data_IF_537716972650
#
_entry.id   IF_537716972650
#
_cell.length_a   1.000
_cell.length_b   1.000
_cell.length_c   1.000
_cell.angle_alpha   90.00
_cell.angle_beta   90.00
_cell.angle_gamma   90.00
#
_symmetry.space_group_name_H-M   'P 1'
#
loop_
_entity.id
_entity.type
_entity.pdbx_description
1 polymer ?
#
# COMPACT_ATOMS: atom_id res chain seq x y z
N UNK A 1 29.14 -15.27 -4.86
CA UNK A 1 29.86 -14.48 -5.11
C UNK A 1 29.25 -13.35 -4.80
N UNK A 2 29.78 -12.23 -3.84
CA UNK A 2 29.34 -11.40 -2.80
C UNK A 2 29.56 -9.91 -3.80
N UNK A 3 28.03 -9.44 -4.32
CA UNK A 3 28.14 -8.19 -4.82
C UNK A 3 27.66 -7.27 -4.00
N UNK A 4 28.78 -6.46 -3.42
CA UNK A 4 28.58 -5.22 -2.69
C UNK A 4 28.64 -4.46 -3.69
N UNK A 5 27.20 -3.43 -3.93
CA UNK A 5 26.70 -2.35 -4.31
C UNK A 5 27.64 -0.83 -3.47
N UNK A 6 28.83 -0.34 -4.01
CA UNK A 6 28.94 0.57 -3.45
C UNK A 6 28.83 1.93 -4.32
N UNK A 7 27.93 2.81 -3.59
CA UNK A 7 27.70 3.46 -4.47
C UNK A 7 28.70 5.11 -4.63
N UNK A 8 28.93 4.93 -5.80
CA UNK A 8 30.25 5.42 -6.81
C UNK A 8 29.78 7.28 -6.28
N UNK A 9 30.31 8.13 -5.66
CA UNK A 9 29.80 9.82 -5.25
C UNK A 9 31.12 9.75 -6.42
N UNK A 10 30.49 10.04 -8.00
CA UNK A 10 30.99 10.93 -8.61
C UNK A 10 30.97 12.75 -8.23
N UNK A 11 32.12 12.82 -8.26
CA UNK A 11 32.40 14.19 -7.91
C UNK A 11 32.68 14.84 -9.09
N UNK A 12 31.93 15.94 -10.07
CA UNK A 12 32.11 16.20 -11.00
C UNK A 12 32.50 17.76 -11.09
N UNK A 13 33.81 18.07 -11.56
CA UNK A 13 34.72 18.95 -11.94
C UNK A 13 33.91 19.91 -12.97
N UNK A 14 34.04 21.03 -12.04
CA UNK A 14 34.16 22.38 -12.44
C UNK A 14 34.30 22.74 -14.39
N UNK A 15 33.57 22.79 -15.32
CA UNK A 15 33.75 24.22 -16.31
C UNK A 15 32.83 25.02 -16.70
N UNK A 16 33.31 26.27 -16.66
CA UNK A 16 32.48 27.53 -16.33
C UNK A 16 33.18 27.55 -18.11
N UNK A 17 31.74 27.75 -19.09
CA UNK A 17 31.91 29.06 -20.30
C UNK A 17 31.08 29.95 -20.14
N UNK A 18 31.70 30.78 -20.15
CA UNK A 18 30.77 32.09 -20.24
C UNK A 18 30.59 32.33 -21.50
N UNK A 19 29.34 32.68 -22.32
CA UNK A 19 29.00 33.47 -23.35
C UNK A 19 28.09 34.24 -23.26
N UNK A 20 28.53 36.06 -23.13
CA UNK A 20 27.61 36.76 -23.31
C UNK A 20 27.47 37.33 -24.76
N UNK A 21 26.89 37.50 -25.54
CA UNK A 21 26.22 38.56 -26.56
C UNK A 21 24.56 38.90 -26.36
N UNK A 22 24.24 40.47 -26.50
CA UNK A 22 24.03 41.16 -27.44
C UNK A 22 22.22 41.06 -27.51
N UNK A 23 21.39 41.91 -26.85
CA UNK A 23 20.19 42.42 -26.91
C UNK A 23 19.36 42.50 -28.62
N UNK A 24 18.03 42.35 -28.36
CA UNK A 24 17.10 42.88 -29.22
C UNK A 24 15.86 42.25 -28.57
N UNK A 25 15.09 43.40 -27.96
CA UNK A 25 13.96 43.46 -27.04
C UNK A 25 12.92 43.41 -28.23
N UNK A 26 12.01 42.42 -28.01
CA UNK A 26 10.30 42.58 -28.58
C UNK A 26 9.08 41.85 -27.35
N UNK A 27 8.52 42.64 -26.19
CA UNK A 27 7.29 42.80 -25.98
C UNK A 27 6.28 42.33 -26.45
N UNK A 28 5.61 41.24 -26.05
CA UNK A 28 4.11 41.66 -26.03
C UNK A 28 3.50 41.08 -24.95
N UNK A 29 2.48 41.84 -24.41
CA UNK A 29 1.85 41.94 -23.34
C UNK A 29 0.38 42.05 -24.29
N UNK A 30 -0.56 41.01 -24.09
CA UNK A 30 -1.60 40.06 -24.06
C UNK A 30 -2.51 39.77 -22.83
N UNK A 31 -3.33 40.94 -22.15
CA UNK A 31 -4.03 40.61 -21.18
C UNK A 31 -5.42 40.66 -22.12
N UNK A 32 -6.03 39.41 -21.80
CA UNK A 32 -7.93 39.68 -21.87
C UNK A 32 -8.69 38.85 -20.84
N UNK A 33 -8.90 38.98 -19.51
CA UNK A 33 -9.91 38.70 -18.75
C UNK A 33 -10.93 37.28 -18.62
N UNK A 34 -10.66 36.92 -17.59
CA UNK A 34 -11.97 36.05 -16.97
C UNK A 34 -13.38 35.64 -17.69
N UNK A 35 -13.45 34.28 -17.45
CA UNK A 35 -15.38 34.15 -17.54
C UNK A 35 -15.12 32.84 -16.77
N UNK A 36 -16.10 32.75 -16.29
CA UNK A 36 -16.30 32.02 -14.77
C UNK A 36 -17.75 30.66 -15.43
N UNK A 37 -17.66 29.71 -15.15
CA UNK A 37 -18.90 28.55 -15.27
C UNK A 37 -18.75 28.14 -16.63
N UNK A 38 -18.98 26.63 -17.14
CA UNK A 38 -19.43 25.39 -16.96
C UNK A 38 -18.74 24.37 -17.23
N UNK A 39 -19.30 22.87 -16.44
CA UNK A 39 -18.97 21.84 -16.96
C UNK A 39 -19.88 21.52 -18.90
N UNK A 40 -18.16 20.65 -19.53
CA UNK A 40 -18.31 19.59 -19.75
C UNK A 40 -17.20 19.86 -20.27
N UNK A 41 -17.66 18.12 -21.40
CA UNK A 41 -16.19 17.24 -21.75
C UNK A 41 -15.00 17.73 -22.72
N UNK A 42 -13.97 17.10 -22.81
CA UNK A 42 -13.23 17.35 -23.54
C UNK A 42 -11.89 17.16 -23.50
N UNK A 43 -11.08 15.81 -24.27
CA UNK A 43 -10.26 15.62 -23.92
C UNK A 43 -8.90 16.60 -24.89
N UNK A 44 -8.15 17.02 -24.02
CA UNK A 44 -6.66 18.01 -24.57
C UNK A 44 -5.48 17.65 -23.68
N UNK A 45 -5.05 16.80 -24.11
CA UNK A 45 -2.91 16.89 -23.91
C UNK A 45 -2.17 17.42 -22.83
N UNK A 46 -1.87 16.43 -21.72
CA UNK A 46 -1.33 16.69 -21.24
C UNK A 46 -0.16 15.92 -21.18
N UNK A 47 0.85 16.59 -21.90
CA UNK A 47 1.90 15.70 -22.43
C UNK A 47 3.04 17.26 -21.60
N UNK A 48 2.93 16.69 -20.44
CA UNK A 48 3.78 17.15 -18.89
C UNK A 48 4.30 16.62 -17.98
N UNK A 49 3.90 14.89 -18.36
CA UNK A 49 4.52 13.72 -17.25
C UNK A 49 5.99 14.00 -17.99
N UNK A 50 6.84 14.36 -17.22
CA UNK A 50 8.42 14.04 -17.15
C UNK A 50 8.53 12.29 -16.96
N UNK A 51 8.32 11.18 -17.53
CA UNK A 51 8.25 10.23 -17.07
C UNK A 51 9.94 10.07 -17.02
N UNK A 52 10.27 10.29 -16.09
CA UNK A 52 11.91 9.95 -15.72
C UNK A 52 11.36 8.32 -15.38
N UNK A 53 11.54 7.74 -16.28
CA UNK A 53 12.43 6.66 -16.60
C UNK A 53 14.12 6.92 -16.49
N UNK A 54 14.55 6.77 -15.82
CA UNK A 54 16.03 6.51 -15.75
C UNK A 54 16.23 5.89 -17.10
N UNK A 55 16.24 5.97 -17.83
CA UNK A 55 16.62 5.16 -18.92
C UNK A 55 18.28 4.97 -18.30
N UNK A 56 18.27 3.46 -18.06
CA UNK A 56 19.54 2.75 -17.86
C UNK A 56 20.28 2.06 -19.41
N UNK A 57 20.10 2.89 -20.59
CA UNK A 57 21.07 2.16 -21.58
C UNK A 57 22.22 1.63 -20.93
N UNK A 58 23.22 3.08 -19.87
CA UNK A 58 24.50 2.52 -19.83
C UNK A 58 24.79 0.81 -19.30
N UNK A 59 23.66 0.35 -18.47
CA UNK A 59 23.69 -0.77 -18.46
C UNK A 59 23.90 -2.00 -19.09
N UNK A 60 23.52 -1.38 -20.46
CA UNK A 60 23.57 -2.61 -21.41
C UNK A 60 25.05 -2.68 -22.64
N UNK A 61 26.00 -1.56 -22.47
CA UNK A 61 26.53 -1.24 -23.02
C UNK A 61 27.72 -2.31 -23.07
N UNK A 62 28.08 -2.92 -21.55
CA UNK A 62 29.10 -3.84 -21.20
C UNK A 62 28.82 -5.14 -22.18
N UNK A 63 29.85 -4.88 -23.14
CA UNK A 63 29.78 -6.23 -24.31
C UNK A 63 30.59 -7.92 -23.43
N UNK A 64 30.12 -7.75 -22.25
CA UNK A 64 30.06 -9.22 -21.49
C UNK A 64 28.86 -10.01 -22.35
N UNK A 65 29.96 -10.86 -22.84
CA UNK A 65 29.43 -12.31 -23.24
C UNK A 65 29.35 -13.12 -22.01
N UNK A 66 28.06 -13.62 -21.48
CA UNK A 66 28.06 -14.38 -20.58
C UNK A 66 28.49 -15.55 -20.36
N UNK A 67 29.65 -15.89 -19.71
CA UNK A 67 30.07 -17.43 -19.72
C UNK A 67 28.50 -18.38 -19.87
N UNK A 68 28.60 -18.91 -20.94
CA UNK A 68 27.44 -20.02 -20.74
C UNK A 68 27.32 -21.45 -20.01
N UNK A 69 29.03 -21.52 -19.76
CA UNK A 69 28.56 -22.46 -18.71
C UNK A 69 28.06 -22.42 -17.58
N UNK A 70 27.96 -21.12 -16.50
CA UNK A 70 27.57 -20.27 -15.32
C UNK A 70 26.06 -19.75 -15.57
N UNK A 71 25.42 -19.71 -17.16
CA UNK A 71 23.80 -19.68 -17.41
C UNK A 71 22.64 -20.18 -16.20
N UNK A 72 22.59 -18.94 -15.77
CA UNK A 72 20.83 -19.71 -15.03
C UNK A 72 19.96 -19.31 -16.10
N UNK A 73 20.14 -20.36 -17.18
CA UNK A 73 18.83 -20.89 -17.74
C UNK A 73 17.29 -21.04 -17.14
N UNK A 74 16.50 -19.81 -17.33
CA UNK A 74 15.38 -19.77 -16.46
C UNK A 74 14.52 -20.85 -17.65
N UNK A 75 13.60 -21.79 -17.26
CA UNK A 75 12.82 -22.42 -18.10
C UNK A 75 11.54 -21.69 -18.69
N UNK A 76 11.69 -21.91 -19.80
CA UNK A 76 10.33 -21.47 -20.62
C UNK A 76 9.22 -22.53 -20.20
N UNK A 77 8.30 -21.72 -19.13
CA UNK A 77 7.34 -22.49 -19.20
C UNK A 77 6.00 -22.52 -19.42
N UNK A 78 5.11 -23.21 -20.39
CA UNK A 78 3.64 -23.08 -20.82
C UNK A 78 3.00 -22.72 -20.04
N UNK A 79 2.32 -21.36 -20.37
CA UNK A 79 1.03 -21.42 -19.04
C UNK A 79 0.00 -21.90 -19.82
N UNK A 80 -0.16 -22.38 -20.81
CA UNK A 80 -1.77 -23.45 -20.79
C UNK A 80 -1.43 -24.77 -20.94
N UNK A 81 -0.25 -25.16 -19.61
CA UNK A 81 0.58 -26.46 -19.56
C UNK A 81 -1.30 -27.60 -18.94
N UNK A 82 -1.77 -28.32 -19.98
CA UNK A 82 -2.07 -29.43 -19.44
C UNK A 82 -2.45 -29.77 -17.98
N UNK A 83 -1.52 -29.91 -17.57
CA UNK A 83 -0.99 -30.59 -16.24
C UNK A 83 -1.46 -29.77 -14.76
N UNK A 84 -1.08 -28.48 -15.30
CA UNK A 84 -0.99 -27.44 -14.38
C UNK A 84 -2.75 -26.51 -14.69
N UNK A 85 -2.99 -26.86 -15.56
CA UNK A 85 -4.34 -26.24 -16.04
C UNK A 85 -5.74 -26.82 -15.01
N UNK A 86 -5.40 -28.41 -14.54
CA UNK A 86 -6.60 -29.09 -13.84
C UNK A 86 -6.89 -28.61 -12.37
N UNK A 87 -5.46 -27.64 -11.89
CA UNK A 87 -5.80 -26.78 -10.71
C UNK A 87 -6.02 -25.48 -11.27
N UNK A 88 -6.20 -25.68 -11.98
CA UNK A 88 -6.59 -23.88 -12.00
C UNK A 88 -8.05 -23.50 -11.97
N UNK A 89 -8.76 -22.54 -11.24
CA UNK A 89 -9.97 -22.36 -10.61
C UNK A 89 -10.11 -21.09 -10.56
N UNK A 90 -11.47 -20.51 -11.56
CA UNK A 90 -11.38 -19.01 -11.72
C UNK A 90 -13.00 -19.43 -10.65
N UNK A 91 -12.79 -18.27 -9.49
CA UNK A 91 -13.49 -17.92 -8.02
C UNK A 91 -14.44 -17.24 -8.53
N UNK A 92 -15.87 -17.04 -8.01
CA UNK A 92 -16.91 -15.44 -8.07
C UNK A 92 -16.29 -14.89 -7.28
N UNK A 93 -16.03 -13.60 -7.54
CA UNK A 93 -16.21 -12.29 -6.82
C UNK A 93 -16.77 -12.34 -5.59
N UNK A 94 -16.10 -11.68 -4.24
CA UNK A 94 -16.59 -11.87 -3.09
C UNK A 94 -18.20 -10.94 -3.08
N UNK A 95 -19.12 -11.36 -2.55
CA UNK A 95 -20.40 -10.55 -2.43
C UNK A 95 -21.09 -10.59 -0.91
N UNK A 96 -20.82 -9.33 -0.21
CA UNK A 96 -20.97 -9.16 1.41
C UNK A 96 -22.51 -8.75 1.06
N UNK A 97 -23.55 -10.15 1.56
CA UNK A 97 -24.72 -10.09 1.80
C UNK A 97 -25.03 -9.59 3.47
N UNK A 98 -25.41 -8.61 3.56
CA UNK A 98 -25.95 -7.92 4.89
C UNK A 98 -26.56 -6.47 5.24
N UNK A 99 -27.11 -5.95 5.99
CA UNK A 99 -26.85 -4.74 6.08
C UNK A 99 -25.83 -3.71 6.19
N UNK A 100 -25.98 -2.73 5.21
CA UNK A 100 -25.35 -1.55 4.56
C UNK A 100 -24.58 -1.28 5.75
N UNK A 101 -23.33 -0.62 5.65
CA UNK A 101 -22.72 0.22 6.75
C UNK A 101 -23.39 1.33 6.61
N UNK A 102 -23.80 1.09 8.11
CA UNK A 102 -24.56 3.18 8.20
C UNK A 102 -23.30 3.92 8.47
N UNK A 103 -21.79 3.70 8.28
CA UNK A 103 -20.83 4.99 8.84
C UNK A 103 -20.23 4.36 7.07
N UNK A 104 -19.72 5.78 6.82
CA UNK A 104 -18.56 5.51 5.87
C UNK A 104 -17.34 6.39 6.15
N UNK A 105 -16.00 6.25 5.63
CA UNK A 105 -15.10 7.55 5.92
C UNK A 105 -14.26 7.86 4.51
N UNK A 106 -14.39 8.71 4.36
CA UNK A 106 -13.83 9.67 3.51
C UNK A 106 -13.07 10.93 3.87
N UNK A 107 -11.57 10.56 3.28
CA UNK A 107 -10.81 11.83 3.39
C UNK A 107 -10.71 12.25 5.13
N UNK A 108 -10.26 11.18 5.72
CA UNK A 108 -10.25 11.59 7.07
C UNK A 108 -11.51 12.05 7.85
N UNK A 109 -12.32 11.59 7.18
CA UNK A 109 -13.52 12.22 8.18
C UNK A 109 -14.87 11.15 8.03
N UNK A 110 -15.72 10.97 9.38
CA UNK A 110 -16.19 10.40 9.53
C UNK A 110 -17.86 10.49 9.00
N UNK A 111 -18.35 10.06 7.83
CA UNK A 111 -19.63 10.25 7.16
C UNK A 111 -20.62 9.27 7.43
N UNK A 112 -22.30 9.49 7.80
CA UNK A 112 -23.38 8.65 8.22
C UNK A 112 -23.78 8.46 6.62
N UNK A 113 -24.40 7.54 5.68
CA UNK A 113 -24.80 6.93 5.30
C UNK A 113 -25.94 7.10 5.07
N UNK A 114 -26.23 7.58 3.54
CA UNK A 114 -27.49 8.20 3.31
C UNK A 114 -29.05 7.57 4.22
N UNK A 115 -28.83 5.79 3.61
CA UNK A 115 -29.93 5.49 4.22
C UNK A 115 -30.01 4.89 5.49
N UNK A 116 -28.85 5.04 6.56
CA UNK A 116 -28.50 5.20 8.30
C UNK A 116 -29.68 6.49 8.24
N UNK A 117 -28.97 7.68 7.82
CA UNK A 117 -29.69 9.25 7.81
C UNK A 117 -31.14 8.78 7.79
N UNK A 118 -31.73 8.37 6.47
CA UNK A 118 -33.47 8.27 6.22
C UNK A 118 -33.88 7.27 6.88
N UNK A 119 -33.39 6.43 7.45
CA UNK A 119 -34.47 5.19 7.92
C UNK A 119 -34.45 5.26 9.68
N UNK A 120 -33.48 5.95 10.50
CA UNK A 120 -33.48 6.34 11.75
C UNK A 120 -33.57 7.24 12.11
N UNK A 121 -34.81 7.26 13.75
CA UNK A 121 -34.90 8.26 14.26
C UNK A 121 -34.55 8.54 15.21
N UNK A 122 -33.91 9.33 15.65
CA UNK A 122 -33.36 9.68 16.87
C UNK A 122 -31.53 9.10 16.55
N UNK A 123 -31.07 8.90 15.52
CA UNK A 123 -29.83 8.63 15.17
C UNK A 123 -28.57 9.16 16.04
N UNK A 124 -28.03 8.48 17.23
CA UNK A 124 -27.00 8.74 17.47
C UNK A 124 -26.14 7.81 17.56
N UNK A 125 -24.39 7.95 17.36
CA UNK A 125 -23.38 7.25 17.48
C UNK A 125 -22.41 7.32 18.66
N UNK A 126 -21.70 6.98 18.90
CA UNK A 126 -20.51 7.08 19.96
C UNK A 126 -19.21 6.50 19.09
N UNK A 127 -18.13 7.33 19.65
CA UNK A 127 -16.95 6.69 18.47
C UNK A 127 -16.28 6.60 20.08
N UNK A 128 -14.84 5.32 19.63
CA UNK A 128 -13.92 4.87 20.37
C UNK A 128 -12.65 4.63 19.45
N UNK A 129 -12.22 5.76 19.19
CA UNK A 129 -10.57 5.66 18.77
C UNK A 129 -9.71 4.28 18.99
N UNK A 130 -9.31 3.36 18.34
CA UNK A 130 -8.74 2.65 18.45
C UNK A 130 -7.10 2.91 18.91
N UNK A 131 -6.70 2.22 19.67
CA UNK A 131 -5.36 2.81 20.94
C UNK A 131 -4.40 1.46 20.50
N UNK A 132 -2.83 1.21 19.55
CA UNK A 132 -1.60 0.50 19.75
C UNK A 132 -1.06 0.51 20.70
N UNK A 133 -1.73 -0.68 21.80
CA UNK A 133 -0.57 -1.44 22.79
C UNK A 133 0.52 -1.02 22.57
N UNK A 134 1.85 -1.45 23.71
CA UNK A 134 2.85 -2.12 23.73
C UNK A 134 3.41 -3.55 23.11
N UNK A 135 4.21 -3.65 22.46
CA UNK A 135 4.02 -4.86 21.39
C UNK A 135 3.55 -5.20 20.31
N UNK A 136 3.40 -6.09 19.90
CA UNK A 136 2.79 -6.01 18.51
C UNK A 136 1.29 -6.36 18.58
N UNK A 137 0.56 -7.06 19.62
CA UNK A 137 -1.03 -7.67 19.73
C UNK A 137 -1.71 -7.25 20.18
N UNK A 138 -1.03 -5.89 21.02
CA UNK A 138 -2.13 -5.46 21.97
C UNK A 138 -2.86 -4.33 21.24
N UNK A 139 -4.08 -3.94 21.65
CA UNK A 139 -4.61 -3.01 21.18
C UNK A 139 -6.15 -2.68 22.56
N UNK A 140 -6.10 -1.78 22.77
CA UNK A 140 -7.20 -0.96 23.56
C UNK A 140 -7.68 0.21 22.56
N UNK A 141 -9.22 0.51 23.08
CA UNK A 141 -10.19 1.94 22.84
C UNK A 141 -9.66 2.90 23.95
N UNK A 142 -9.70 3.66 23.02
CA UNK A 142 -9.21 5.15 24.44
C UNK A 142 -10.88 6.01 24.52
N UNK A 143 -11.11 7.00 25.62
CA UNK A 143 -11.96 7.59 25.85
C UNK A 143 -12.94 8.14 24.62
N UNK A 144 -14.19 7.28 24.77
CA UNK A 144 -15.14 7.27 23.87
C UNK A 144 -15.46 8.84 23.36
N UNK A 145 -15.69 9.16 22.02
CA UNK A 145 -16.16 10.42 21.76
C UNK A 145 -17.80 9.97 21.81
N UNK A 146 -18.79 10.83 22.62
CA UNK A 146 -19.93 10.69 22.68
C UNK A 146 -21.19 11.67 21.59
N UNK A 147 -22.08 10.80 21.06
CA UNK A 147 -22.59 11.32 19.89
C UNK A 147 -21.97 12.17 18.68
N UNK A 148 -21.44 11.61 18.22
CA UNK A 148 -20.61 11.63 16.81
C UNK A 148 -21.58 12.35 15.77
N UNK A 149 -20.65 13.61 15.23
CA UNK A 149 -22.09 13.96 14.15
C UNK A 149 -21.72 13.78 12.59
N UNK A 150 -22.39 13.70 11.73
CA UNK A 150 -22.03 13.38 10.28
C UNK A 150 -20.80 14.83 9.99
N UNK A 151 -19.50 14.32 9.32
CA UNK A 151 -18.59 14.88 9.65
C UNK A 151 -17.61 15.30 10.22
N UNK A 152 -18.17 14.43 11.13
CA UNK A 152 -16.59 14.44 12.48
C UNK A 152 -15.28 14.20 11.64
N UNK A 153 -13.90 15.11 12.25
CA UNK A 153 -12.80 14.31 11.72
C UNK A 153 -12.30 13.31 12.36
N UNK A 154 -11.92 12.22 11.97
CA UNK A 154 -11.45 11.63 12.60
C UNK A 154 -10.34 11.73 13.42
N UNK A 155 -10.08 10.72 14.72
CA UNK A 155 -8.97 11.56 15.96
C UNK A 155 -7.88 10.22 15.80
N UNK A 156 -8.32 9.24 15.43
CA UNK A 156 -7.60 7.61 15.43
C UNK A 156 -7.76 7.13 13.61
N UNK A 157 -6.52 6.76 13.16
CA UNK A 157 -7.03 5.68 11.68
C UNK A 157 -7.62 4.72 12.05
N UNK A 158 -7.95 3.82 12.74
CA UNK A 158 -8.92 2.97 13.39
C UNK A 158 -9.91 3.01 14.28
N UNK A 159 -11.04 2.89 14.20
CA UNK A 159 -12.29 2.83 15.50
C UNK A 159 -13.19 2.09 15.42
N UNK A 160 -13.84 1.62 16.40
CA UNK A 160 -15.20 1.07 16.72
C UNK A 160 -16.15 2.29 16.93
N UNK A 161 -17.33 2.33 16.20
CA UNK A 161 -18.57 3.26 16.27
C UNK A 161 -19.73 2.21 16.99
N UNK A 162 -20.24 2.29 17.86
CA UNK A 162 -21.29 2.09 18.32
C UNK A 162 -22.51 3.34 18.27
N UNK A 163 -23.94 2.77 16.94
CA UNK A 163 -25.09 3.41 16.65
C UNK A 163 -26.22 3.23 17.18
N UNK A 164 -26.65 3.94 17.70
CA UNK A 164 -28.19 3.14 17.83
C UNK A 164 -29.27 4.35 16.97
N UNK A 165 -30.54 3.91 17.16
CA UNK A 165 -31.74 4.56 17.12
C UNK A 165 -33.08 4.67 17.78
N UNK A 166 -34.07 5.41 18.29
CA UNK A 166 -35.16 5.25 18.78
C UNK A 166 -35.96 4.08 18.26
N UNK A 167 -36.03 3.85 17.08
CA UNK A 167 -36.65 2.30 16.33
C UNK A 167 -36.03 1.19 17.51
N UNK A 168 -37.06 0.66 18.16
CA UNK A 168 -36.59 -0.32 19.12
C UNK A 168 -35.85 -1.36 18.49
N UNK A 169 -34.67 -2.10 18.96
CA UNK A 169 -33.65 -3.14 18.43
C UNK A 169 -32.63 -2.91 16.88
N UNK A 170 -32.98 -1.51 17.02
CA UNK A 170 -31.76 -1.17 15.96
C UNK A 170 -30.54 -0.77 16.26
N UNK A 171 -29.43 -1.69 15.97
CA UNK A 171 -27.85 -0.68 16.88
C UNK A 171 -27.44 -1.49 15.65
N UNK A 172 -26.02 -0.59 15.43
CA UNK A 172 -24.77 -0.94 14.50
C UNK A 172 -23.56 -0.62 15.30
N UNK A 173 -23.04 -1.89 14.93
CA UNK A 173 -21.55 -1.53 15.61
C UNK A 173 -20.88 -2.46 14.54
N UNK A 174 -19.44 -1.34 14.27
CA UNK A 174 -18.53 -1.83 13.03
C UNK A 174 -17.60 -1.30 13.69
N UNK A 175 -15.99 -1.98 13.13
CA UNK A 175 -14.65 -1.18 13.69
C UNK A 175 -14.55 -0.46 12.01
N UNK A 176 -14.20 0.42 12.10
CA UNK A 176 -13.79 1.22 10.28
C UNK A 176 -12.76 1.65 10.02
N UNK A 177 -11.53 1.88 9.17
CA UNK A 177 -10.68 2.10 8.68
C UNK A 177 -10.38 3.56 7.90
N UNK A 178 -9.24 4.17 8.32
CA UNK A 178 -9.11 6.04 7.74
C UNK A 178 -8.37 6.28 8.21
N UNK A 179 -7.74 7.14 7.50
CA UNK A 179 -6.83 7.86 7.57
C UNK A 179 -6.90 9.42 8.28
N UNK A 180 -6.07 9.37 9.56
CA UNK A 180 -6.25 10.64 10.76
C UNK A 180 -5.03 11.36 9.95
N UNK A 181 -5.41 12.43 10.58
CA UNK A 181 -4.86 13.81 9.84
C UNK A 181 -3.79 14.04 11.15
N UNK A 182 -2.61 13.18 10.79
CA UNK A 182 -1.52 13.56 12.50
C UNK A 182 -0.64 14.76 11.96
N UNK A 183 -0.89 16.10 12.78
CA UNK A 183 -0.22 15.98 13.18
C UNK A 183 1.37 16.66 13.09
N UNK A 184 2.04 15.45 13.81
CA UNK A 184 2.82 15.31 13.76
C UNK A 184 4.19 14.88 12.29
N UNK A 185 3.38 13.69 11.66
CA UNK A 185 3.68 13.38 10.30
C UNK A 185 3.59 14.60 9.49
N UNK A 186 2.81 15.70 9.66
CA UNK A 186 2.85 17.21 8.61
C UNK A 186 3.99 17.39 9.16
N UNK A 187 4.26 17.93 10.39
CA UNK A 187 5.52 18.62 10.87
C UNK A 187 6.37 18.25 10.37
N UNK A 188 7.03 17.01 10.51
CA UNK A 188 7.90 16.32 10.15
C UNK A 188 8.13 16.45 8.09
N UNK A 189 7.02 16.82 7.81
CA UNK A 189 7.03 16.52 5.97
C UNK A 189 7.28 18.22 6.00
N UNK A 190 7.00 19.16 6.56
CA UNK A 190 7.48 20.71 6.28
C UNK A 190 9.12 20.61 6.47
N UNK A 191 9.81 19.93 7.90
CA UNK A 191 10.83 19.86 8.07
C UNK A 191 11.42 19.18 7.50
N UNK A 192 10.97 17.96 6.74
CA UNK A 192 12.39 17.27 5.84
C UNK A 192 11.68 16.98 4.53
N UNK A 193 12.31 17.01 3.68
CA UNK A 193 12.28 16.66 2.36
C UNK A 193 13.15 15.88 1.15
N UNK A 194 12.86 14.89 0.52
CA UNK A 194 13.27 14.24 -0.24
C UNK A 194 14.72 14.93 -0.51
N UNK A 195 15.88 14.75 -1.08
CA UNK A 195 17.04 15.42 -1.52
C UNK A 195 16.66 16.05 -2.64
N UNK A 196 17.32 17.03 -3.04
CA UNK A 196 17.30 18.06 -4.27
C UNK A 196 17.57 17.46 -5.48
N UNK A 197 18.76 16.74 -5.28
CA UNK A 197 19.07 15.71 -6.42
C UNK A 197 18.60 14.44 -6.76
N UNK A 198 17.57 13.70 -5.58
CA UNK A 198 16.90 12.89 -5.40
C UNK A 198 15.36 13.20 -6.65
N UNK A 199 14.99 11.88 -7.02
CA UNK A 199 14.19 11.59 -7.78
C UNK A 199 12.86 12.10 -7.19
N UNK A 200 12.75 12.23 -6.11
CA UNK A 200 11.07 12.40 -5.23
C UNK A 200 10.25 11.82 -5.61
N UNK A 201 10.33 10.79 -6.43
CA UNK A 201 9.11 9.88 -6.51
C UNK A 201 8.68 9.41 -5.50
N UNK A 202 7.19 9.17 -5.29
CA UNK A 202 6.36 7.93 -4.48
C UNK A 202 7.04 6.73 -4.89
N UNK A 203 7.40 6.10 -4.09
CA UNK A 203 7.60 4.36 -4.19
C UNK A 203 5.94 3.54 -3.34
N UNK A 204 5.47 2.82 -4.38
CA UNK A 204 4.53 1.41 -3.63
C UNK A 204 5.07 0.40 -3.98
N UNK A 205 4.62 -0.53 -2.91
CA UNK A 205 4.99 -2.10 -3.22
C UNK A 205 3.23 -2.44 -2.89
N UNK A 206 2.78 -3.35 -4.19
CA UNK A 206 1.56 -3.42 -3.48
C UNK A 206 1.57 -5.55 -3.35
N UNK A 207 1.70 -6.33 -2.65
CA UNK A 207 2.28 -7.58 -2.93
C UNK A 207 0.88 -8.30 -2.72
N UNK A 208 1.08 -9.71 -3.15
CA UNK A 208 -0.25 -10.95 -2.81
C UNK A 208 0.47 -12.22 -2.74
N UNK A 209 0.41 -12.80 -1.55
CA UNK A 209 1.34 -13.41 -0.99
C UNK A 209 1.16 -15.01 -1.71
N UNK A 210 1.91 -15.88 -1.89
CA UNK A 210 2.71 -17.28 -2.35
C UNK A 210 1.90 -17.07 -4.12
N UNK A 211 2.38 -15.85 -4.60
CA UNK A 211 2.00 -15.39 -6.24
C UNK A 211 3.07 -15.76 -7.04
N UNK A 212 2.94 -16.75 -7.97
CA UNK A 212 4.48 -17.13 -8.92
C UNK A 212 4.05 -15.92 -10.71
N UNK A 213 5.10 -16.11 -11.12
CA UNK A 213 4.75 -15.08 -12.28
C UNK A 213 3.68 -16.10 -13.11
N UNK A 214 3.76 -17.53 -12.74
CA UNK A 214 2.77 -17.98 -13.38
C UNK A 214 1.15 -18.05 -13.78
N UNK A 215 1.19 -17.94 -11.41
CA UNK A 215 0.08 -17.80 -10.91
C UNK A 215 -0.40 -16.26 -11.79
N UNK A 216 0.45 -14.98 -11.75
CA UNK A 216 0.14 -13.76 -12.41
C UNK A 216 -0.22 -13.68 -13.55
N UNK A 217 0.34 -14.24 -14.49
CA UNK A 217 0.12 -14.58 -16.12
C UNK A 217 -1.79 -15.52 -16.10
N UNK A 218 -1.61 -16.39 -15.17
CA UNK A 218 -2.78 -17.40 -15.48
C UNK A 218 -4.14 -16.41 -14.23
N UNK A 219 -3.79 -16.17 -13.11
CA UNK A 219 -4.78 -15.81 -12.56
C UNK A 219 -5.61 -14.48 -12.45
N UNK A 220 -4.73 -13.32 -13.22
CA UNK A 220 -4.53 -12.24 -13.49
C UNK A 220 -4.64 -11.51 -14.70
N UNK A 221 -4.69 -12.24 -15.37
CA UNK A 221 -4.55 -11.37 -17.06
C UNK A 221 -5.29 -10.23 -17.37
N UNK A 222 -6.51 -9.77 -16.74
CA UNK A 222 -6.98 -8.83 -17.04
C UNK A 222 -6.32 -7.10 -16.46
N UNK A 223 -5.67 -6.99 -15.25
CA UNK A 223 -4.80 -6.94 -14.50
C UNK A 223 -3.77 -6.64 -14.88
N UNK A 224 -3.35 -7.46 -15.89
CA UNK A 224 -1.62 -7.89 -16.10
C UNK A 224 -2.00 -6.93 -17.74
N UNK A 225 -2.85 -7.29 -18.21
CA UNK A 225 -3.37 -6.68 -19.60
C UNK A 225 -3.51 -5.08 -19.56
N UNK A 226 -3.73 -4.29 -18.52
CA UNK A 226 -4.08 -3.19 -17.98
C UNK A 226 -2.46 -2.29 -17.76
N UNK A 227 -1.86 -3.45 -16.31
CA UNK A 227 -0.34 -2.80 -15.97
C UNK A 227 0.45 -2.55 -17.57
N UNK A 228 0.86 -3.83 -18.40
CA UNK A 228 1.63 -4.02 -19.11
C UNK A 228 1.21 -2.77 -20.33
N UNK A 229 0.20 -2.80 -20.87
CA UNK A 229 -0.81 -2.37 -22.28
C UNK A 229 -0.65 -0.60 -22.08
N UNK A 230 -1.71 -0.72 -20.63
CA UNK A 230 -2.22 0.87 -20.38
C UNK A 230 -1.37 1.58 -19.35
N UNK A 231 -0.54 0.84 -18.20
CA UNK A 231 0.40 1.63 -17.18
C UNK A 231 1.85 1.77 -18.09
N UNK A 232 2.02 0.73 -19.14
CA UNK A 232 3.32 1.01 -19.58
C UNK A 232 4.69 -0.26 -18.50
N UNK A 233 3.66 -0.91 -17.79
CA UNK A 233 4.51 -1.43 -16.47
C UNK A 233 5.28 -2.80 -17.20
N UNK A 234 6.92 -2.53 -16.47
CA UNK A 234 7.68 -3.47 -17.03
C UNK A 234 7.49 -4.54 -15.68
N UNK A 235 7.72 -5.75 -17.02
CA UNK A 235 7.87 -7.09 -15.97
C UNK A 235 8.82 -7.46 -15.95
N UNK A 236 9.20 -8.09 -14.76
CA UNK A 236 10.47 -8.72 -14.20
C UNK A 236 10.64 -10.00 -14.21
N UNK A 237 10.34 -10.43 -15.67
CA UNK A 237 10.45 -12.17 -15.98
C UNK A 237 11.27 -12.83 -15.48
N UNK A 238 12.34 -12.38 -14.95
CA UNK A 238 13.29 -13.64 -14.19
C UNK A 238 13.82 -13.18 -12.58
N UNK A 239 12.56 -12.26 -12.18
CA UNK A 239 12.82 -12.07 -10.79
C UNK A 239 12.38 -13.21 -10.19
N UNK A 240 13.46 -13.66 -9.14
CA UNK A 240 13.17 -14.87 -7.96
C UNK A 240 13.40 -14.17 -6.61
N UNK A 241 12.96 -15.22 -5.79
CA UNK A 241 13.03 -14.93 -4.36
C UNK A 241 14.68 -15.53 -4.10
N UNK A 242 15.34 -14.81 -2.84
CA UNK A 242 16.48 -15.64 -2.24
C UNK A 242 16.34 -16.47 -1.24
N UNK A 243 15.05 -17.15 -1.03
CA UNK A 243 14.70 -18.06 0.06
C UNK A 243 13.61 -18.57 0.27
N UNK A 244 12.90 -19.43 1.21
CA UNK A 244 12.09 -19.79 1.26
C UNK A 244 10.91 -19.25 1.91
N UNK A 245 9.83 -18.91 1.78
CA UNK A 245 8.61 -18.36 2.56
C UNK A 245 8.61 -16.76 2.19
N UNK A 246 7.78 -16.03 2.88
CA UNK A 246 7.68 -14.60 2.60
C UNK A 246 8.48 -13.96 3.26
N UNK A 247 9.13 -14.22 4.68
CA UNK A 247 10.16 -13.29 5.27
C UNK A 247 11.42 -13.28 4.21
N UNK A 248 11.86 -14.76 3.82
CA UNK A 248 13.23 -14.41 2.53
C UNK A 248 12.54 -13.67 1.37
N UNK A 249 11.84 -13.96 0.96
CA UNK A 249 11.34 -12.72 -0.10
C UNK A 249 11.28 -11.10 0.44
N UNK A 250 10.54 -11.08 1.42
CA UNK A 250 10.54 -9.41 1.57
C UNK A 250 11.87 -8.74 2.48
N UNK A 251 12.23 -9.70 3.09
CA UNK A 251 13.52 -8.53 4.16
C UNK A 251 14.61 -8.35 3.26
N UNK A 252 15.32 -9.33 2.25
CA UNK A 252 15.75 -8.31 1.55
C UNK A 252 15.46 -7.06 0.27
N UNK A 253 14.40 -7.09 -0.33
CA UNK A 253 13.83 -6.19 -0.56
C UNK A 253 13.60 -5.03 0.51
N UNK A 254 13.47 -5.41 1.60
CA UNK A 254 13.10 -4.02 2.47
C UNK A 254 14.29 -4.23 3.51
N UNK A 255 15.50 -4.73 3.31
CA UNK A 255 16.60 -4.47 3.99
C UNK A 255 17.98 -4.13 3.25
N UNK A 256 17.93 -4.94 2.58
CA UNK A 256 19.34 -5.73 1.57
C UNK A 256 19.53 -6.42 2.36
N UNK A 257 19.24 -7.33 3.22
CA UNK A 257 19.96 -8.66 4.27
C UNK A 257 19.10 -9.35 3.57
N UNK A 258 19.84 -10.85 3.85
CA UNK A 258 18.73 -12.33 4.21
C UNK A 258 18.75 -12.66 5.54
N UNK A 259 17.26 -13.64 5.97
CA UNK A 259 17.27 -13.48 7.43
C UNK A 259 18.51 -13.66 8.08
N UNK A 260 19.20 -14.49 7.79
CA UNK A 260 20.66 -15.02 8.57
C UNK A 260 21.50 -14.05 9.31
N UNK A 261 21.45 -12.92 7.89
CA UNK A 261 22.39 -11.94 8.27
C UNK A 261 21.39 -10.92 9.55
N UNK A 262 20.31 -10.58 9.39
CA UNK A 262 19.70 -9.90 10.80
C UNK A 262 20.10 -11.04 12.05
N UNK A 263 20.04 -9.60 13.50
CA UNK A 263 19.43 -10.22 14.59
C UNK A 263 18.26 -11.40 14.70
N UNK A 264 18.70 -12.66 15.38
CA UNK A 264 17.93 -13.36 15.69
C UNK A 264 15.97 -12.93 15.93
N UNK A 265 15.21 -13.21 15.07
CA UNK A 265 13.29 -12.63 15.31
C UNK A 265 12.87 -13.63 15.10
N UNK A 266 13.52 -14.92 14.99
CA UNK A 266 12.00 -15.60 15.31
C UNK A 266 11.02 -16.53 16.73
N UNK A 267 10.38 -16.81 17.01
CA UNK A 267 9.29 -17.22 17.40
C UNK A 267 10.29 -18.10 18.57
N UNK A 268 10.53 -19.05 17.72
CA UNK A 268 10.98 -20.76 18.15
C UNK A 268 12.55 -20.80 18.60
N UNK A 269 13.42 -19.25 18.69
CA UNK A 269 14.77 -19.24 19.12
C UNK A 269 14.78 -18.69 20.79
N UNK A 270 15.52 -18.98 21.31
CA UNK A 270 15.47 -18.53 22.56
C UNK A 270 16.11 -17.13 22.27
N UNK A 271 16.05 -15.90 23.43
CA UNK A 271 16.55 -14.74 23.67
C UNK A 271 16.83 -14.20 22.16
N UNK A 272 15.78 -14.78 21.34
CA UNK A 272 15.18 -13.65 19.59
C UNK A 272 14.60 -12.05 20.25
N UNK A 273 14.75 -11.47 19.56
CA UNK A 273 14.49 -9.79 19.94
C UNK A 273 12.84 -9.41 18.48
N UNK A 274 12.08 -8.83 18.62
CA UNK A 274 11.27 -7.84 17.83
C UNK A 274 12.69 -8.02 16.58
N UNK A 275 11.40 -7.53 15.23
CA UNK A 275 12.11 -7.38 14.09
C UNK A 275 12.67 -5.81 14.03
N UNK A 276 12.26 -4.90 15.31
CA UNK A 276 12.48 -3.41 15.14
C UNK A 276 13.96 -3.03 15.04
N UNK A 277 14.94 -3.94 15.27
CA UNK A 277 16.41 -4.00 14.79
C UNK A 277 16.71 -3.82 13.46
N UNK A 278 15.96 -3.87 12.98
CA UNK A 278 16.52 -4.44 11.76
C UNK A 278 16.74 -2.82 10.70
N UNK A 279 17.23 -2.87 9.75
CA UNK A 279 17.63 -1.62 8.82
C UNK A 279 16.78 -1.72 7.52
N UNK A 280 15.62 -1.05 7.83
CA UNK A 280 14.48 -1.55 7.24
C UNK A 280 14.45 0.05 6.53
N UNK A 281 14.14 -0.06 5.60
CA UNK A 281 13.96 0.60 3.98
C UNK A 281 13.29 2.20 4.30
N UNK A 282 12.11 1.78 5.07
CA UNK A 282 11.03 2.93 5.29
C UNK A 282 11.57 3.66 6.36
N UNK A 283 12.42 3.28 7.17
CA UNK A 283 12.89 4.10 8.13
C UNK A 283 13.99 5.26 7.25
N UNK A 284 14.62 5.05 6.31
CA UNK A 284 15.68 5.74 5.52
C UNK A 284 14.51 6.88 5.01
N UNK A 285 13.59 6.34 3.80
CA UNK A 285 12.51 7.12 3.12
C UNK A 285 12.07 8.19 4.69
N UNK A 286 11.05 7.71 6.02
CA UNK A 286 10.72 8.66 6.77
C UNK A 286 11.56 9.45 7.23
N UNK A 287 12.88 9.33 7.10
CA UNK A 287 14.03 10.02 7.50
C UNK A 287 14.15 11.28 6.65
N UNK A 288 13.64 10.87 5.38
CA UNK A 288 14.01 11.59 4.06
C UNK A 288 12.49 12.47 3.81
N UNK A 289 11.54 12.49 4.78
CA UNK A 289 10.73 13.04 4.93
C UNK A 289 9.70 12.32 3.45
N UNK A 290 9.60 11.03 3.83
CA UNK A 290 8.79 10.62 3.34
C UNK A 290 7.24 9.97 3.80
N UNK A 291 5.87 9.73 3.50
CA UNK A 291 4.77 9.50 4.26
C UNK A 291 5.55 7.44 3.94
N UNK A 292 5.11 6.98 5.30
CA UNK A 292 5.65 5.67 5.16
C UNK A 292 4.24 4.61 5.67
N UNK A 293 4.46 3.59 4.83
CA UNK A 293 2.83 2.62 5.61
C UNK A 293 3.43 0.89 5.15
N UNK A 294 2.96 0.71 6.76
CA UNK A 294 3.06 -1.14 6.37
C UNK A 294 1.63 -1.66 6.63
N UNK A 295 1.33 -2.25 5.80
CA UNK A 295 0.15 -3.15 6.07
C UNK A 295 0.06 -4.65 5.72
N UNK A 296 0.02 -5.69 6.24
CA UNK A 296 -0.51 -6.68 6.39
C UNK A 296 -1.94 -7.25 6.63
N UNK A 297 -2.40 -8.08 5.72
CA UNK A 297 -3.96 -8.14 5.76
C UNK A 297 -4.70 -9.47 6.88
N UNK A 298 -3.82 -10.29 7.31
CA UNK A 298 -4.33 -11.03 8.49
C UNK A 298 -3.41 -11.66 9.68
N UNK A 299 -3.51 -11.61 10.73
CA UNK A 299 -3.08 -11.41 11.90
C UNK A 299 -2.16 -12.67 12.20
N UNK A 300 -2.74 -14.22 12.05
CA UNK A 300 -2.04 -15.33 12.39
C UNK A 300 -1.14 -15.18 11.29
N UNK A 301 -1.28 -15.52 10.06
CA UNK A 301 0.24 -15.35 9.07
C UNK A 301 0.57 -14.03 8.30
N UNK A 302 0.75 -13.32 8.93
CA UNK A 302 1.39 -12.12 8.77
C UNK A 302 2.97 -12.01 9.18
N UNK A 303 3.19 -11.55 7.69
CA UNK A 303 4.73 -11.99 7.07
C UNK A 303 5.79 -11.93 8.46
N UNK A 304 5.83 -10.73 9.33
CA UNK A 304 7.03 -10.62 10.54
C UNK A 304 6.16 -10.96 11.34
N UNK A 305 5.17 -12.04 11.62
CA UNK A 305 4.64 -12.40 12.83
C UNK A 305 4.16 -13.59 13.05
N UNK A 306 4.30 -14.62 11.92
CA UNK A 306 3.94 -16.23 12.05
C UNK A 306 5.37 -16.52 12.44
N UNK A 307 6.21 -16.33 11.94
CA UNK A 307 7.92 -16.99 12.18
C UNK A 307 8.76 -16.06 13.39
N UNK A 308 8.25 -14.87 12.85
CA UNK A 308 9.12 -13.71 13.53
C UNK A 308 8.37 -13.42 14.73
N UNK A 309 8.72 -12.35 16.06
CA UNK A 309 8.32 -11.76 17.06
C UNK A 309 7.29 -10.61 16.44
N UNK A 310 7.91 -9.99 15.06
CA UNK A 310 6.53 -9.34 14.58
C UNK A 310 7.42 -7.64 15.42
N UNK A 311 6.97 -6.79 15.59
CA UNK A 311 7.15 -5.46 15.73
C UNK A 311 6.72 -4.48 16.97
N UNK A 312 8.32 -4.44 18.02
CA UNK A 312 7.68 -3.90 19.56
C UNK A 312 6.83 -2.47 19.47
N UNK A 313 7.36 -1.56 18.37
CA UNK A 313 7.23 -0.12 17.76
C UNK A 313 6.38 -0.48 16.79
N UNK A 314 5.50 0.85 16.34
CA UNK A 314 4.71 1.13 14.72
C UNK A 314 5.84 1.46 13.89
N UNK A 315 6.04 0.13 12.91
CA UNK A 315 7.29 0.53 12.05
C UNK A 315 7.42 1.67 11.31
N UNK A 316 6.29 2.35 10.58
CA UNK A 316 6.16 3.19 9.81
C UNK A 316 5.03 4.11 10.26
N UNK A 317 4.84 5.21 9.45
CA UNK A 317 3.78 6.29 10.06
C UNK A 317 2.44 5.66 9.94
N UNK A 318 1.98 4.63 9.07
CA UNK A 318 0.88 4.18 8.76
C UNK A 318 0.76 2.91 9.20
N UNK A 319 0.82 2.03 10.45
CA UNK A 319 0.24 0.96 10.54
C UNK A 319 -0.51 -0.08 10.48
N UNK A 320 -1.00 -1.14 9.67
CA UNK A 320 -2.63 -1.38 9.49
C UNK A 320 -2.78 -2.50 10.85
N UNK A 321 -1.45 -3.02 11.10
CA UNK A 321 -1.83 -4.34 12.39
C UNK A 321 -3.29 -3.81 13.48
N UNK A 322 -2.90 -3.03 14.30
CA UNK A 322 -4.21 -2.50 14.86
C UNK A 322 -5.75 -3.11 14.61
N UNK A 323 -5.71 -2.51 13.83
CA UNK A 323 -7.03 -2.73 12.97
C UNK A 323 -7.61 -4.10 12.57
N UNK A 324 -6.59 -4.85 12.28
CA UNK A 324 -6.63 -6.13 11.92
C UNK A 324 -6.73 -7.29 13.40
N UNK A 325 -5.92 -6.47 14.27
CA UNK A 325 -6.09 -7.37 15.65
C UNK A 325 -7.43 -7.06 16.45
N UNK A 326 -8.33 -5.99 16.11
CA UNK A 326 -9.13 -5.67 16.44
C UNK A 326 -10.84 -6.12 15.53
N UNK A 327 -10.56 -6.46 14.32
CA UNK A 327 -11.58 -7.20 13.34
C UNK A 327 -11.37 -8.29 13.43
N UNK A 328 -10.60 -8.87 13.09
CA UNK A 328 -9.81 -10.57 13.49
C UNK A 328 -11.34 -11.20 13.89
N UNK A 329 -11.68 -11.22 16.12
CA UNK A 329 -12.52 -11.55 16.58
C UNK A 329 -13.91 -11.53 16.11
N UNK A 330 -14.23 -10.55 15.20
CA UNK A 330 -15.61 -9.75 14.96
C UNK A 330 -16.05 -10.75 13.52
N UNK A 331 -14.76 -11.24 12.56
CA UNK A 331 -15.06 -12.04 11.43
C UNK A 331 -15.50 -12.95 11.37
N UNK A 332 -16.03 -13.70 12.25
CA UNK A 332 -17.48 -14.68 12.68
C UNK A 332 -18.36 -14.68 12.46
N UNK A 333 -18.54 -13.43 12.62
CA UNK A 333 -19.97 -12.34 12.53
C UNK A 333 -20.60 -12.23 11.04
N UNK A 334 -19.55 -12.38 9.96
CA UNK A 334 -19.89 -11.63 8.61
C UNK A 334 -19.61 -12.94 7.58
N UNK A 335 -20.10 -12.49 6.58
CA UNK A 335 -19.78 -13.53 5.43
C UNK A 335 -17.87 -13.71 5.20
N UNK A 336 -17.95 -15.07 4.43
CA UNK A 336 -16.74 -15.31 4.32
C UNK A 336 -16.17 -13.94 3.47
N UNK A 337 -14.70 -13.75 4.03
CA UNK A 337 -13.76 -12.61 3.18
C UNK A 337 -14.67 -11.02 2.80
N UNK A 338 -15.48 -11.04 4.37
CA UNK A 338 -16.17 -9.53 4.24
C UNK A 338 -15.99 -8.95 5.39
N UNK A 339 -16.03 -8.07 5.53
CA UNK A 339 -15.74 -6.97 6.82
C UNK A 339 -17.25 -6.14 6.85
N UNK A 340 -18.26 -6.30 7.17
CA UNK A 340 -19.61 -5.55 7.11
C UNK A 340 -20.30 -5.81 5.88
N UNK A 341 -20.29 -4.32 5.25
CA UNK A 341 -21.03 -4.93 3.92
C UNK A 341 -20.03 -4.78 2.69
N UNK A 342 -18.53 -4.83 2.60
CA UNK A 342 -17.07 -4.76 2.23
C UNK A 342 -16.70 -5.95 2.03
N UNK A 343 -16.16 -6.14 0.99
CA UNK A 343 -15.20 -7.32 0.73
C UNK A 343 -13.65 -6.66 1.77
N UNK A 344 -13.23 -7.21 2.54
CA UNK A 344 -11.51 -7.31 3.23
C UNK A 344 -10.90 -7.00 2.42
N UNK A 345 -10.95 -7.47 1.18
CA UNK A 345 -9.99 -7.13 -0.12
C UNK A 345 -9.87 -5.49 -0.47
N UNK A 346 -11.24 -4.61 -0.51
CA UNK A 346 -11.80 -3.58 -0.42
C UNK A 346 -11.49 -2.65 0.55
N UNK A 347 -11.60 -3.21 1.62
CA UNK A 347 -11.20 -2.00 2.73
C UNK A 347 -9.82 -1.95 2.72
N UNK A 348 -8.86 -2.92 2.62
CA UNK A 348 -7.34 -2.90 2.64
C UNK A 348 -7.01 -1.66 1.49
N UNK A 349 -7.37 -2.32 0.24
CA UNK A 349 -7.23 -1.47 -0.84
C UNK A 349 -7.80 0.34 -0.68
N UNK A 350 -8.80 0.00 -0.16
CA UNK A 350 -9.71 2.00 0.08
C UNK A 350 -8.57 2.43 1.23
N UNK A 351 -7.87 1.44 2.14
CA UNK A 351 -7.09 2.35 3.30
C UNK A 351 -6.01 2.77 2.11
N UNK A 352 -4.77 1.98 1.43
CA UNK A 352 -4.05 2.38 0.66
C UNK A 352 -4.36 3.46 0.01
N UNK A 353 -5.25 3.50 -1.13
CA UNK A 353 -5.80 4.54 -1.78
C UNK A 353 -5.94 5.93 -0.72
N UNK A 354 -6.31 5.88 0.43
CA UNK A 354 -6.67 7.21 1.24
C UNK A 354 -5.47 7.59 1.80
N UNK A 355 -4.72 6.85 2.20
CA UNK A 355 -3.52 7.07 2.19
C UNK A 355 -2.55 8.39 0.82
N UNK A 356 -3.21 7.77 0.11
CA UNK A 356 -2.65 8.26 -1.40
C UNK A 356 -3.12 9.59 -1.76
N UNK A 357 -4.72 9.80 -1.76
CA UNK A 357 -5.18 11.19 -1.36
C UNK A 357 -4.91 12.12 -0.38
N UNK A 358 -4.85 11.77 1.07
CA UNK A 358 -4.32 12.37 2.02
C UNK A 358 -3.25 13.35 1.64
N UNK A 359 -2.29 12.50 1.45
CA UNK A 359 -0.94 13.10 1.34
C UNK A 359 -0.67 13.42 -0.39
N UNK A 360 -1.75 13.53 -1.21
CA UNK A 360 -1.29 13.67 -2.93
C UNK A 360 0.07 14.57 -3.05
N UNK A 361 0.60 15.91 -2.10
CA UNK A 361 1.52 16.33 -2.79
C UNK A 361 2.70 16.05 -1.96
N UNK A 362 2.75 15.21 -1.11
CA UNK A 362 4.23 14.32 -0.07
C UNK A 362 4.75 13.24 -0.51
N UNK A 363 5.49 13.01 -0.78
CA UNK A 363 6.14 11.54 -1.31
C UNK A 363 6.29 10.58 -0.61
N UNK A 364 5.94 9.29 -1.04
CA UNK A 364 5.30 8.01 -0.27
C UNK A 364 6.39 6.65 -0.25
N UNK A 365 6.54 6.32 0.63
CA UNK A 365 6.74 4.81 0.60
C UNK A 365 6.01 3.91 1.26
N UNK A 366 5.30 3.32 0.60
CA UNK A 366 4.37 2.48 1.26
C UNK A 366 4.60 1.04 0.64
N UNK A 367 3.76 -0.14 1.60
CA UNK A 367 4.35 -1.65 1.23
C UNK A 367 3.21 -2.09 1.94
N UNK A 368 2.61 -2.57 0.87
CA UNK A 368 1.28 -3.14 1.43
C UNK A 368 1.28 -4.54 0.63
N UNK A 369 0.92 -5.53 1.84
CA UNK A 369 1.17 -6.80 1.38
C UNK A 369 0.06 -7.93 1.59
N UNK A 370 -0.56 -8.34 0.57
CA UNK A 370 -1.78 -8.86 1.33
C UNK A 370 -1.47 -10.44 1.31
N UNK A 371 -1.89 -10.71 2.42
CA UNK A 371 -1.70 -12.40 2.68
C UNK A 371 -3.24 -13.63 2.17
N UNK A 372 -4.34 -12.55 2.53
CA UNK A 372 -5.60 -13.19 2.45
C UNK A 372 -5.80 -13.76 0.79
N UNK A 373 -6.48 -14.22 0.20
CA UNK A 373 -7.06 -14.58 -1.17
C UNK A 373 -6.06 -15.46 -1.88
N UNK A 374 -4.53 -15.49 -1.48
CA UNK A 374 -4.01 -16.30 -1.70
C UNK A 374 -2.70 -17.43 -1.86
N UNK A 375 -2.87 -17.09 -0.33
CA UNK A 375 -1.97 -17.85 0.99
C UNK A 375 -2.56 -19.41 0.55
N UNK A 376 -3.18 -20.00 0.92
CA UNK A 376 -3.54 -21.44 1.19
C UNK A 376 -4.05 -21.83 -0.60
N UNK A 377 -4.79 -21.02 -1.01
CA UNK A 377 -5.66 -21.72 -2.39
C UNK A 377 -5.55 -19.83 -3.55
N UNK A 378 -4.17 -20.40 -3.89
CA UNK A 378 -3.75 -19.38 -4.99
C UNK A 378 -5.10 -18.98 -5.72
N UNK A 379 -6.01 -20.07 -6.28
CA UNK A 379 -7.30 -19.89 -7.40
C UNK A 379 -8.03 -18.85 -6.74
N UNK A 380 -7.87 -18.11 -5.24
CA UNK A 380 -9.02 -16.98 -4.82
C UNK A 380 -8.88 -15.95 -5.39
N UNK A 381 -7.32 -15.31 -5.67
CA UNK A 381 -6.80 -14.37 -6.36
C UNK A 381 -7.53 -14.35 -7.20
N UNK A 382 -7.89 -14.76 -7.99
CA UNK A 382 -9.35 -14.06 -9.15
C UNK A 382 -10.24 -13.65 -8.87
N UNK A 383 -10.83 -13.65 -7.39
CA UNK A 383 -11.86 -12.64 -6.52
C UNK A 383 -11.40 -11.28 -6.83
N UNK A 384 -10.23 -11.08 -6.86
CA UNK A 384 -9.56 -9.34 -6.89
C UNK A 384 -9.30 -8.99 -7.95
N UNK A 385 -9.25 -9.87 -8.91
CA UNK A 385 -8.23 -9.47 -10.65
C UNK A 385 -8.77 -8.13 -11.17
N UNK A 386 -10.64 -7.92 -10.74
CA UNK A 386 -10.49 -6.92 -11.54
C UNK A 386 -10.36 -5.23 -11.27
N UNK A 387 -10.74 -5.50 -9.35
CA UNK A 387 -10.73 -4.40 -8.85
C UNK A 387 -9.19 -3.54 -8.98
N UNK A 388 -7.92 -4.22 -9.49
CA UNK A 388 -6.91 -3.34 -9.83
C UNK A 388 -6.68 -2.61 -10.41
N UNK A 389 -7.97 -3.07 -11.50
CA UNK A 389 -7.95 -2.12 -13.00
C UNK A 389 -8.53 -0.68 -12.89
N UNK A 390 -10.05 -1.11 -11.52
CA UNK A 390 -10.06 0.42 -11.22
C UNK A 390 -9.73 1.45 -10.46
N UNK A 391 -8.68 0.88 -9.59
CA UNK A 391 -8.70 1.37 -7.91
C UNK A 391 -7.12 2.41 -8.79
#
# INVERSE_FOLDING_TARGET
>A
MVYRVKLLSLRGDLIIRIFAFGTLVSTFMVIYQNQSMTHDQGATNINSHVQVFVDMPQIYESSFVPDTSQACIHPALNINDPTMMRFYRKRSRVICRGDTDWIEVHNGTLLFSHQAVSDQVGFKCDYYPLIRGPGDDNITYGEPILNVEHGTPLVSDFFKINCSSNVKGTRYTNIHAGVHHNRTIKGRLQKRKPPKDGLGLSIAFLGFDSMSRMSWLRRMPLTRKYMVETLKAIELESYNIVGDGTPAALLPILTGKHETELPEARRSANHSKSVDQFPWLWKDFQNHGYVTSWADAEVEIAPFNYRLKGFEHAPTDYFMRPFYLAVDPTYRSYSRYCHGSLPKHVVWLNWFRDIMYTYKRDPKFMVHFYTPLSHDDNNLITMVSVLLRTF
#
